data_IF_548537526031
#
_entry.id   IF_548537526031
#
_cell.length_a   1.000
_cell.length_b   1.000
_cell.length_c   1.000
_cell.angle_alpha   90.00
_cell.angle_beta   90.00
_cell.angle_gamma   90.00
#
_symmetry.space_group_name_H-M   'P 1'
#
loop_
_entity.id
_entity.type
_entity.pdbx_description
1 polymer ?
#
# COMPACT_ATOMS: atom_id res chain seq x y z
N UNK A 1 -3.62 19.38 12.48
CA UNK A 1 -5.06 17.46 12.79
C UNK A 1 -4.52 17.00 13.95
N UNK A 2 -3.54 15.99 13.37
CA UNK A 2 -2.93 14.90 14.25
C UNK A 2 -2.70 15.55 15.56
N UNK A 3 -1.76 16.39 16.00
CA UNK A 3 -1.25 17.09 17.07
C UNK A 3 -2.36 17.36 18.14
N UNK A 4 -3.77 17.95 17.17
CA UNK A 4 -4.86 18.44 17.67
C UNK A 4 -6.11 17.21 18.03
N UNK A 5 -5.89 16.44 17.58
CA UNK A 5 -6.57 15.38 18.07
C UNK A 5 -5.83 14.35 19.13
N UNK A 6 -4.61 14.46 19.03
CA UNK A 6 -3.79 13.78 20.04
C UNK A 6 -3.78 14.48 21.33
N UNK A 7 -3.97 15.50 21.53
CA UNK A 7 -4.25 16.68 22.39
C UNK A 7 -5.04 16.35 23.30
N UNK A 8 -5.95 16.20 22.37
CA UNK A 8 -7.57 16.00 23.04
C UNK A 8 -8.01 14.79 23.28
N UNK A 9 -7.09 13.46 22.94
CA UNK A 9 -6.85 12.00 23.33
C UNK A 9 -6.33 11.68 24.47
N UNK A 10 -6.98 11.13 25.46
CA UNK A 10 -5.90 10.57 26.86
C UNK A 10 -5.52 9.27 26.41
N UNK A 11 -4.55 9.43 27.15
CA UNK A 11 -3.44 7.88 27.22
C UNK A 11 -2.80 7.74 25.66
N UNK A 12 -2.61 6.27 25.79
CA UNK A 12 -1.71 5.62 24.55
C UNK A 12 -2.19 5.75 23.23
N UNK A 13 -3.36 6.44 22.93
CA UNK A 13 -3.72 6.40 21.75
C UNK A 13 -3.47 8.16 21.90
N UNK A 14 -3.73 9.12 22.37
CA UNK A 14 -3.22 10.52 22.57
C UNK A 14 -1.68 10.93 22.25
N UNK A 15 -0.90 10.07 22.61
CA UNK A 15 0.63 10.19 22.89
C UNK A 15 0.74 10.15 21.37
N UNK A 16 0.73 8.30 20.90
CA UNK A 16 1.08 7.95 19.65
C UNK A 16 0.59 9.35 18.32
N UNK A 17 -0.96 9.65 18.94
CA UNK A 17 -1.05 11.13 17.53
C UNK A 17 -0.22 11.62 17.71
N UNK A 18 0.20 12.10 19.25
CA UNK A 18 1.18 13.46 19.04
C UNK A 18 2.43 12.91 18.49
N UNK A 19 2.96 11.78 18.73
CA UNK A 19 4.17 11.22 17.77
C UNK A 19 4.06 11.46 16.41
N UNK A 20 3.03 10.92 16.09
CA UNK A 20 3.22 10.99 14.41
C UNK A 20 2.62 12.01 13.89
N UNK A 21 2.35 13.11 15.00
CA UNK A 21 2.09 14.55 14.16
C UNK A 21 3.20 15.35 13.97
N UNK A 22 4.17 15.05 15.11
CA UNK A 22 5.77 15.87 15.12
C UNK A 22 6.84 14.65 13.78
N UNK A 23 6.33 13.48 13.63
CA UNK A 23 7.17 12.66 12.77
C UNK A 23 6.73 13.01 11.21
N UNK A 24 5.34 13.41 11.15
CA UNK A 24 4.67 13.29 9.85
C UNK A 24 5.68 14.25 8.50
N UNK A 25 6.24 15.59 8.91
CA UNK A 25 6.91 16.48 8.03
C UNK A 25 8.16 15.59 7.43
N UNK A 26 8.57 14.69 8.11
CA UNK A 26 9.67 14.57 8.33
C UNK A 26 9.86 13.42 7.15
N UNK A 27 8.77 12.37 7.60
CA UNK A 27 8.51 11.31 6.54
C UNK A 27 7.96 11.95 5.22
N UNK A 28 7.21 12.74 5.25
CA UNK A 28 6.48 13.49 3.72
C UNK A 28 7.71 13.71 3.07
N UNK A 29 9.10 14.20 3.71
CA UNK A 29 10.06 14.70 3.30
C UNK A 29 11.14 13.91 2.44
N UNK A 30 10.84 12.34 3.80
CA UNK A 30 11.52 11.15 2.51
C UNK A 30 11.05 10.95 1.85
N UNK A 31 9.43 10.53 1.81
CA UNK A 31 8.64 10.01 0.52
C UNK A 31 8.63 10.55 -0.69
N UNK A 32 9.13 11.92 -0.46
CA UNK A 32 8.92 13.08 -1.98
C UNK A 32 10.47 12.58 -1.87
N UNK A 33 11.66 12.46 -1.54
CA UNK A 33 12.50 11.98 -2.08
C UNK A 33 12.71 11.16 -2.61
N UNK A 34 12.63 9.40 -2.42
CA UNK A 34 12.15 8.37 -3.28
C UNK A 34 10.94 8.57 -4.35
N UNK A 35 9.98 9.32 -4.63
CA UNK A 35 9.56 9.52 -5.60
C UNK A 35 10.28 10.52 -6.94
N UNK A 36 10.70 11.58 -6.03
CA UNK A 36 12.20 12.34 -6.94
C UNK A 36 13.00 11.71 -7.67
N UNK A 37 13.23 10.63 -6.82
CA UNK A 37 14.51 9.98 -7.62
C UNK A 37 14.25 8.69 -8.99
N UNK A 38 13.21 8.02 -8.58
CA UNK A 38 12.39 7.50 -9.21
C UNK A 38 11.96 8.43 -10.56
N UNK A 39 11.30 9.46 -10.27
CA UNK A 39 11.12 10.52 -11.45
C UNK A 39 12.61 10.93 -12.40
N UNK A 40 13.20 10.71 -11.37
CA UNK A 40 14.69 11.45 -12.01
C UNK A 40 15.08 10.16 -13.21
N UNK A 41 15.17 8.99 -12.18
CA UNK A 41 15.90 7.83 -12.90
C UNK A 41 16.48 7.39 -12.49
N UNK A 42 17.30 7.86 -11.35
CA UNK A 42 18.18 7.45 -10.45
C UNK A 42 17.97 6.46 -8.76
N UNK A 43 17.51 5.51 -9.37
CA UNK A 43 16.62 4.39 -8.63
C UNK A 43 17.94 3.78 -7.66
N UNK A 44 19.08 4.02 -7.67
CA UNK A 44 19.99 3.75 -7.05
C UNK A 44 20.34 4.82 -5.75
N UNK A 45 19.98 6.09 -5.93
CA UNK A 45 19.74 6.82 -4.74
C UNK A 45 19.08 6.79 -4.05
N UNK A 46 17.25 6.31 -3.96
CA UNK A 46 16.19 6.07 -3.85
C UNK A 46 16.44 5.10 -2.92
N UNK A 47 16.99 3.48 -3.41
CA UNK A 47 17.65 2.40 -2.27
C UNK A 47 18.85 3.19 -1.37
N UNK A 48 19.88 4.05 -1.63
CA UNK A 48 20.64 3.91 -0.75
C UNK A 48 20.07 4.91 0.37
N UNK A 49 18.76 6.09 0.08
CA UNK A 49 17.95 6.62 1.09
C UNK A 49 17.26 5.69 2.30
N UNK A 50 16.25 4.67 1.43
CA UNK A 50 15.85 3.42 1.79
C UNK A 50 16.70 2.63 2.51
N UNK A 51 17.70 2.32 2.16
CA UNK A 51 18.80 1.74 3.22
C UNK A 51 19.20 2.36 4.72
N UNK A 52 19.42 3.69 4.30
CA UNK A 52 20.26 4.60 5.47
C UNK A 52 18.97 4.73 6.53
N UNK A 53 17.54 4.83 5.98
CA UNK A 53 16.27 5.18 6.76
C UNK A 53 15.80 3.88 7.50
N UNK A 54 16.03 2.42 6.87
CA UNK A 54 15.83 0.99 7.63
C UNK A 54 17.27 0.82 8.70
N UNK A 55 18.14 0.62 7.66
CA UNK A 55 19.25 1.03 8.82
C UNK A 55 19.09 1.57 10.49
N UNK A 56 19.22 2.44 10.40
CA UNK A 56 18.48 3.68 11.20
C UNK A 56 17.84 3.15 12.25
N UNK A 57 16.74 2.96 11.76
CA UNK A 57 15.61 2.34 12.60
C UNK A 57 15.40 1.33 13.00
N UNK A 58 16.46 0.38 12.49
CA UNK A 58 16.69 -0.96 13.13
C UNK A 58 17.68 -0.98 14.46
N UNK A 59 18.60 -0.20 14.28
CA UNK A 59 19.31 0.53 15.31
C UNK A 59 18.91 1.27 16.15
N UNK A 60 18.25 2.01 16.05
CA UNK A 60 17.13 3.02 16.70
C UNK A 60 16.14 1.88 17.80
N UNK A 61 15.29 0.94 16.74
CA UNK A 61 14.77 -0.06 17.69
C UNK A 61 15.11 -1.13 18.60
N UNK A 62 16.44 -1.67 17.97
CA UNK A 62 17.35 -2.01 18.61
C UNK A 62 17.91 -1.66 19.94
N UNK A 63 18.24 -0.32 20.30
CA UNK A 63 18.76 -0.01 21.30
C UNK A 63 17.39 1.21 22.35
N UNK A 64 16.64 1.55 22.10
CA UNK A 64 15.77 2.38 22.79
C UNK A 64 15.14 1.06 23.46
N UNK A 65 14.37 0.12 23.31
CA UNK A 65 13.54 -0.69 24.51
C UNK A 65 14.30 -1.10 25.71
N UNK A 66 15.71 -1.00 25.67
CA UNK A 66 16.48 -1.37 26.78
C UNK A 66 16.81 0.32 27.63
N UNK A 67 16.45 1.34 26.94
CA UNK A 67 16.29 1.96 27.50
C UNK A 67 15.50 2.79 28.44
N UNK A 68 14.24 2.47 27.07
CA UNK A 68 12.94 3.32 27.68
C UNK A 68 12.14 2.57 27.47
N UNK A 69 11.87 1.51 27.79
CA UNK A 69 10.95 0.46 27.37
C UNK A 69 10.17 0.63 25.92
N UNK A 70 9.44 -0.52 25.97
CA UNK A 70 8.59 -1.14 24.86
C UNK A 70 7.24 0.17 24.43
N UNK A 71 7.63 1.45 24.75
CA UNK A 71 6.53 2.57 24.84
C UNK A 71 6.41 2.15 23.24
N UNK A 72 5.16 2.38 22.55
CA UNK A 72 4.59 2.59 21.29
C UNK A 72 4.78 4.05 20.47
N UNK A 73 4.83 5.12 21.61
CA UNK A 73 5.03 6.50 21.03
C UNK A 73 6.23 6.47 20.58
N UNK A 74 7.43 5.85 21.60
CA UNK A 74 9.03 6.16 21.43
C UNK A 74 9.11 5.39 20.10
N UNK A 75 8.59 4.46 19.73
CA UNK A 75 8.75 3.60 18.68
C UNK A 75 8.66 4.73 17.22
N UNK A 76 7.03 5.01 17.86
CA UNK A 76 6.91 5.79 16.11
C UNK A 76 7.76 6.91 16.23
N UNK A 77 8.87 7.56 16.87
CA UNK A 77 9.44 8.61 17.44
C UNK A 77 10.87 8.21 16.49
N UNK A 78 10.83 7.12 17.01
CA UNK A 78 12.46 6.27 16.77
C UNK A 78 12.20 6.30 15.29
N UNK A 79 10.82 5.75 14.65
CA UNK A 79 10.40 5.29 13.15
C UNK A 79 10.90 6.97 12.63
N UNK A 80 10.53 7.87 12.80
CA UNK A 80 10.06 9.54 12.30
C UNK A 80 11.68 10.03 12.27
N UNK A 81 12.67 10.00 13.50
CA UNK A 81 13.97 10.45 13.82
C UNK A 81 14.54 9.70 12.59
N UNK A 82 14.53 8.08 12.54
CA UNK A 82 15.50 7.63 11.38
C UNK A 82 14.70 8.38 9.69
N UNK A 83 13.79 8.59 9.66
CA UNK A 83 13.07 9.44 8.10
C UNK A 83 14.04 10.82 8.15
N UNK A 84 14.35 11.46 9.23
CA UNK A 84 14.94 13.00 9.83
C UNK A 84 16.51 12.14 8.93
N UNK A 85 16.90 11.82 9.38
CA UNK A 85 18.49 11.42 8.94
C UNK A 85 18.27 10.85 7.18
N UNK A 86 17.25 9.92 6.83
CA UNK A 86 17.47 9.92 5.66
C UNK A 86 16.53 10.61 4.99
N UNK A 87 15.95 11.71 5.18
CA UNK A 87 15.82 12.80 4.64
C UNK A 87 17.19 13.81 4.51
N UNK A 88 17.57 14.33 5.37
CA UNK A 88 19.34 14.83 5.34
C UNK A 88 19.88 14.54 4.28
N UNK A 89 20.01 12.64 4.03
CA UNK A 89 20.74 11.89 3.14
C UNK A 89 20.11 12.62 1.86
N UNK A 90 19.06 12.70 1.12
CA UNK A 90 17.98 13.07 0.33
C UNK A 90 18.70 14.51 -0.18
N UNK A 91 18.67 15.28 1.08
CA UNK A 91 18.87 16.51 0.72
C UNK A 91 20.53 16.90 0.42
N UNK A 92 21.76 16.36 0.83
CA UNK A 92 22.42 16.23 0.14
C UNK A 92 22.88 15.72 -0.88
N UNK A 93 22.02 14.36 -1.10
CA UNK A 93 22.15 14.21 -2.88
C UNK A 93 21.59 14.63 -4.12
N UNK A 94 20.66 15.34 -3.98
CA UNK A 94 19.95 16.50 -4.28
C UNK A 94 20.76 17.91 -4.39
N UNK A 95 21.24 17.96 -2.85
CA UNK A 95 21.54 19.75 -2.77
C UNK A 95 20.74 20.48 -2.98
N UNK A 96 19.26 20.02 -2.61
CA UNK A 96 17.89 20.99 -2.97
C UNK A 96 17.53 20.94 -1.25
N UNK A 97 17.12 22.15 -1.11
CA UNK A 97 16.48 21.65 0.11
C UNK A 97 14.79 21.90 -0.20
N UNK A 98 14.06 21.59 0.95
CA UNK A 98 12.42 21.52 0.49
C UNK A 98 12.15 22.70 1.02
N UNK A 99 11.13 23.29 -0.06
CA UNK A 99 10.35 24.43 0.00
C UNK A 99 8.98 24.23 0.37
N UNK A 100 8.59 24.39 1.85
CA UNK A 100 7.03 23.98 2.36
C UNK A 100 6.26 25.51 0.84
N UNK A 101 6.35 26.17 0.31
CA UNK A 101 5.90 27.27 -0.10
C UNK A 101 5.19 26.68 -1.37
N UNK A 102 6.57 26.26 -1.74
CA UNK A 102 6.60 25.92 -3.25
C UNK A 102 5.56 24.59 -3.61
N UNK A 103 5.75 23.95 -2.38
CA UNK A 103 4.89 22.42 -2.30
C UNK A 103 3.23 22.86 -1.97
N UNK A 104 3.09 23.86 -1.30
CA UNK A 104 1.45 24.54 -1.19
C UNK A 104 0.84 24.79 -2.43
N UNK A 105 1.84 25.63 -3.38
CA UNK A 105 1.31 26.11 -4.57
C UNK A 105 1.20 25.38 -5.35
N UNK A 106 2.05 24.31 -5.74
CA UNK A 106 1.86 23.05 -6.55
C UNK A 106 0.82 22.31 -6.39
N UNK A 107 0.42 22.28 -4.99
CA UNK A 107 -0.88 21.51 -4.52
C UNK A 107 -2.12 22.31 -5.08
N UNK A 108 -2.33 23.01 -4.34
CA UNK A 108 -3.23 24.25 -4.56
C UNK A 108 -4.02 24.43 -6.41
N UNK A 109 -2.79 24.36 -6.97
CA UNK A 109 -2.65 24.78 -8.45
C UNK A 109 -3.15 23.14 -8.93
N UNK A 110 -2.80 22.18 -8.54
CA UNK A 110 -3.27 21.14 -8.76
C UNK A 110 -4.61 20.38 -8.03
N UNK A 111 -5.53 21.03 -7.67
CA UNK A 111 -6.38 20.42 -6.45
C UNK A 111 -7.12 19.74 -7.24
N UNK A 112 -7.67 19.63 -8.48
CA UNK A 112 -8.57 18.64 -9.28
C UNK A 112 -7.96 17.01 -9.31
N UNK A 113 -6.60 17.19 -9.50
CA UNK A 113 -6.17 15.98 -9.12
C UNK A 113 -5.75 15.48 -7.76
N UNK A 114 -4.94 16.19 -7.28
CA UNK A 114 -4.64 15.71 -5.89
C UNK A 114 -6.15 15.62 -5.17
N UNK A 115 -6.58 16.19 -5.16
CA UNK A 115 -8.45 15.96 -4.40
C UNK A 115 -9.09 14.59 -5.05
N UNK A 116 -8.71 14.37 -6.55
CA UNK A 116 -9.71 12.88 -6.84
C UNK A 116 -8.62 11.93 -5.91
N UNK A 117 -7.23 11.85 -6.25
CA UNK A 117 -6.33 10.83 -5.91
C UNK A 117 -6.37 10.91 -4.48
N UNK A 118 -6.51 11.63 -3.26
CA UNK A 118 -6.96 11.84 -1.83
C UNK A 118 -8.02 10.95 -2.10
N UNK A 119 -9.31 11.54 -2.72
CA UNK A 119 -10.51 10.96 -2.49
C UNK A 119 -10.65 9.38 -2.92
N UNK A 120 -9.65 8.94 -3.78
CA UNK A 120 -10.12 7.69 -4.53
C UNK A 120 -8.62 6.81 -3.37
N UNK A 121 -8.01 7.70 -2.62
CA UNK A 121 -7.32 7.03 -1.86
C UNK A 121 -8.07 6.63 -0.03
N UNK A 122 -8.98 7.60 0.13
CA UNK A 122 -9.77 7.06 1.07
C UNK A 122 -10.70 6.20 1.02
N UNK A 123 -11.11 6.37 -0.01
CA UNK A 123 -12.56 5.80 -0.70
C UNK A 123 -12.15 4.26 -0.56
N UNK A 124 -10.50 3.75 -0.80
CA UNK A 124 -10.66 2.70 -1.24
C UNK A 124 -9.96 1.89 0.33
N UNK A 125 -9.01 2.65 1.04
CA UNK A 125 -8.43 2.64 2.00
C UNK A 125 -9.53 2.77 2.94
N UNK A 126 -10.19 3.63 3.25
CA UNK A 126 -10.90 3.37 4.38
C UNK A 126 -11.89 2.77 4.38
N UNK A 127 -12.79 2.55 3.21
CA UNK A 127 -13.32 0.87 2.93
C UNK A 127 -12.59 -0.31 3.52
N UNK A 128 -11.56 -0.87 2.81
CA UNK A 128 -10.57 -2.15 3.28
C UNK A 128 -10.24 -1.65 4.83
N UNK A 129 -10.55 -0.63 5.53
CA UNK A 129 -10.09 -0.48 6.69
C UNK A 129 -11.13 -1.02 8.06
N UNK A 130 -12.12 -0.23 7.50
CA UNK A 130 -13.53 -0.11 8.08
C UNK A 130 -14.30 -1.94 8.00
N UNK A 131 -14.09 -1.86 7.15
CA UNK A 131 -14.22 -3.87 6.83
C UNK A 131 -13.36 -4.10 7.92
N UNK A 132 -12.13 -4.50 7.46
CA UNK A 132 -11.50 -4.93 8.47
C UNK A 132 -11.69 -4.52 10.19
N UNK A 133 -11.63 -3.49 10.73
CA UNK A 133 -12.71 -2.93 11.79
C UNK A 133 -13.49 -3.93 12.16
N UNK A 134 -14.93 -4.08 11.38
CA UNK A 134 -15.98 -4.08 11.18
C UNK A 134 -15.67 -6.08 11.48
N UNK A 135 -15.19 -6.79 11.04
CA UNK A 135 -14.61 -7.90 10.60
C UNK A 135 -14.14 -8.25 12.00
N UNK A 136 -13.22 -7.37 12.47
CA UNK A 136 -12.63 -7.41 13.96
C UNK A 136 -13.24 -7.40 15.45
N UNK A 137 -14.77 -6.58 15.30
CA UNK A 137 -15.75 -6.81 16.14
C UNK A 137 -16.68 -7.67 16.13
N UNK A 138 -17.24 -8.14 14.89
CA UNK A 138 -18.14 -9.31 15.05
C UNK A 138 -17.52 -10.80 14.72
N UNK A 139 -16.04 -10.61 14.23
CA UNK A 139 -15.03 -11.99 14.42
C UNK A 139 -14.55 -12.47 15.12
N UNK A 140 -14.31 -14.03 15.55
CA UNK A 140 -13.57 -14.39 16.58
C UNK A 140 -11.95 -13.95 15.91
N UNK A 141 -11.00 -13.86 17.40
CA UNK A 141 -10.32 -13.24 17.58
C UNK A 141 -9.22 -14.66 17.14
N UNK A 142 -9.20 -16.05 16.88
CA UNK A 142 -8.94 -16.59 16.16
C UNK A 142 -9.11 -16.04 14.51
N UNK A 143 -9.90 -15.75 13.95
CA UNK A 143 -10.53 -15.28 12.49
C UNK A 143 -9.25 -14.09 12.40
N UNK A 144 -9.38 -13.35 13.23
CA UNK A 144 -9.02 -11.91 12.86
C UNK A 144 -7.29 -12.12 12.30
N UNK A 145 -6.77 -13.07 13.74
CA UNK A 145 -5.41 -13.81 13.69
C UNK A 145 -5.03 -14.63 11.99
N UNK A 146 -5.72 -15.19 11.86
CA UNK A 146 -5.58 -15.79 10.00
C UNK A 146 -5.87 -14.73 9.36
N UNK A 147 -6.65 -13.74 9.25
CA UNK A 147 -6.35 -12.84 8.09
C UNK A 147 -5.17 -11.91 8.16
N UNK A 148 -4.91 -11.79 10.10
CA UNK A 148 -3.61 -10.74 9.75
C UNK A 148 -2.35 -11.91 9.71
N UNK A 149 -2.29 -12.93 9.31
CA UNK A 149 -1.22 -13.72 9.03
C UNK A 149 -1.06 -14.14 7.78
N UNK A 150 -2.59 -13.95 6.49
CA UNK A 150 -2.27 -14.01 5.24
C UNK A 150 -1.91 -12.13 4.85
N UNK A 151 -2.29 -11.34 5.96
CA UNK A 151 -1.70 -10.45 5.08
C UNK A 151 -0.50 -9.90 5.41
N UNK A 152 0.53 -10.56 6.56
CA UNK A 152 1.68 -10.70 7.27
C UNK A 152 2.26 -11.68 5.81
N UNK A 153 1.98 -12.67 5.22
CA UNK A 153 2.73 -13.48 3.86
C UNK A 153 2.47 -12.71 2.75
N UNK A 154 1.36 -11.89 2.63
CA UNK A 154 1.12 -11.26 1.16
C UNK A 154 1.91 -9.82 1.43
N UNK A 155 2.35 -9.21 2.29
CA UNK A 155 3.06 -7.62 2.22
C UNK A 155 3.98 -7.86 1.23
N UNK A 156 5.30 -8.49 1.22
CA UNK A 156 6.01 -8.61 0.23
C UNK A 156 5.71 -8.55 -1.34
N UNK A 157 4.35 -9.16 -1.67
CA UNK A 157 3.57 -9.60 -2.99
C UNK A 157 2.63 -7.65 -3.17
N UNK A 158 2.20 -7.12 -2.24
CA UNK A 158 1.72 -6.30 -2.43
C UNK A 158 2.87 -5.07 -2.63
N UNK A 159 3.73 -5.13 -2.10
CA UNK A 159 4.84 -4.32 -1.80
C UNK A 159 5.83 -3.99 -3.36
N UNK A 160 5.96 -5.42 -3.81
CA UNK A 160 6.43 -5.23 -5.26
C UNK A 160 5.56 -4.69 -6.00
N UNK A 161 4.03 -5.12 -6.20
CA UNK A 161 3.00 -4.63 -7.07
C UNK A 161 3.01 -2.75 -6.51
N UNK A 162 3.28 -2.07 -5.70
CA UNK A 162 3.25 -0.79 -5.46
C UNK A 162 4.95 -0.08 -6.30
N UNK A 163 5.80 -1.11 -5.69
CA UNK A 163 7.35 -0.86 -6.59
C UNK A 163 7.18 -0.81 -8.20
N UNK A 164 7.04 -1.62 -8.68
CA UNK A 164 6.16 -1.81 -9.41
C UNK A 164 5.92 -0.97 -10.70
N UNK A 165 4.60 0.05 -9.84
CA UNK A 165 3.53 0.88 -10.70
C UNK A 165 4.66 2.30 -10.09
N UNK A 166 5.16 2.22 -8.91
CA UNK A 166 6.57 3.78 -9.35
C UNK A 166 7.32 3.80 -9.90
N UNK A 167 7.43 2.81 -10.36
CA UNK A 167 8.17 2.76 -11.99
C UNK A 167 7.58 2.96 -13.10
N UNK A 168 6.50 2.02 -13.25
CA UNK A 168 5.70 2.08 -14.11
C UNK A 168 5.24 3.38 -14.70
N UNK A 169 4.95 4.18 -14.09
CA UNK A 169 3.84 5.18 -14.28
C UNK A 169 4.77 6.57 -14.74
N UNK A 170 6.12 6.78 -14.53
CA UNK A 170 7.04 7.59 -15.18
C UNK A 170 7.50 7.52 -16.40
N UNK A 171 8.13 5.85 -16.63
CA UNK A 171 8.12 5.29 -17.62
C UNK A 171 7.06 5.80 -18.84
N UNK A 172 5.60 5.26 -18.63
CA UNK A 172 4.66 5.85 -19.50
C UNK A 172 4.16 7.15 -19.78
N UNK A 173 4.65 8.21 -18.66
CA UNK A 173 4.59 9.39 -18.99
C UNK A 173 6.06 9.64 -19.75
N UNK A 174 7.24 9.91 -19.61
CA UNK A 174 8.51 9.59 -20.66
C UNK A 174 8.21 9.36 -22.23
N UNK A 175 7.58 8.60 -22.62
CA UNK A 175 7.02 8.11 -23.96
C UNK A 175 5.60 8.50 -24.48
N UNK A 176 5.10 9.68 -24.50
CA UNK A 176 4.08 10.17 -24.74
C UNK A 176 3.54 9.65 -26.57
N UNK A 177 4.78 9.72 -27.49
CA UNK A 177 4.73 9.26 -28.82
C UNK A 177 4.31 7.47 -29.07
N UNK A 178 4.70 6.69 -28.11
CA UNK A 178 4.38 5.20 -28.07
C UNK A 178 3.25 4.98 -28.35
N UNK A 179 3.49 3.78 -29.42
CA UNK A 179 1.89 3.43 -30.04
C UNK A 179 0.61 2.75 -28.74
N UNK A 180 -0.80 3.19 -28.65
CA UNK A 180 -1.21 2.74 -27.99
C UNK A 180 -1.48 1.08 -27.69
N UNK A 181 -1.23 0.47 -28.83
CA UNK A 181 -1.02 -0.75 -28.79
C UNK A 181 0.58 -1.23 -28.03
N UNK A 182 0.99 -0.81 -28.05
CA UNK A 182 2.36 -1.10 -27.47
C UNK A 182 2.18 -0.97 -25.81
N UNK A 183 1.48 0.51 -25.74
CA UNK A 183 1.35 0.92 -23.97
C UNK A 183 0.66 -0.19 -23.43
N UNK A 184 -0.56 -0.71 -24.39
CA UNK A 184 -1.83 -1.95 -23.57
C UNK A 184 -0.54 -2.88 -23.46
N UNK A 185 0.13 -3.65 -24.28
CA UNK A 185 1.21 -4.43 -23.94
C UNK A 185 1.98 -4.50 -23.18
N UNK A 186 2.47 -3.38 -22.87
CA UNK A 186 3.16 -3.08 -21.60
C UNK A 186 2.52 -3.00 -20.18
N UNK A 187 1.06 -2.85 -20.40
CA UNK A 187 0.39 -2.78 -19.08
C UNK A 187 -0.05 -3.76 -18.66
N UNK A 188 -0.49 -5.13 -20.26
CA UNK A 188 -0.46 -6.45 -19.54
C UNK A 188 0.76 -7.09 -19.09
N UNK A 189 2.02 -7.30 -19.74
CA UNK A 189 3.20 -7.79 -19.47
C UNK A 189 3.17 -7.08 -17.73
N UNK A 190 3.10 -6.15 -17.04
CA UNK A 190 3.37 -5.43 -16.10
C UNK A 190 2.46 -6.30 -14.97
N UNK A 191 0.74 -6.41 -15.37
CA UNK A 191 0.16 -7.23 -14.67
C UNK A 191 0.67 -8.70 -14.62
N UNK A 192 0.85 -9.16 -15.70
CA UNK A 192 1.28 -10.56 -15.53
C UNK A 192 2.71 -10.75 -14.91
N UNK A 193 3.54 -10.12 -15.03
CA UNK A 193 5.01 -9.56 -13.77
C UNK A 193 4.13 -9.83 -12.46
N UNK A 194 3.50 -9.02 -11.97
CA UNK A 194 3.46 -9.14 -10.66
C UNK A 194 2.28 -10.01 -10.19
N UNK A 195 1.21 -10.57 -11.10
CA UNK A 195 0.29 -11.66 -10.91
C UNK A 195 1.58 -12.96 -11.03
N UNK A 196 2.09 -12.81 -11.89
CA UNK A 196 3.05 -14.09 -11.43
C UNK A 196 3.47 -14.60 -10.82
N UNK A 197 4.91 -13.15 -9.69
CA UNK A 197 5.50 -12.79 -8.78
C UNK A 197 4.62 -13.34 -7.35
N UNK A 198 3.26 -13.08 -7.86
CA UNK A 198 2.61 -12.94 -6.55
C UNK A 198 2.06 -14.47 -6.21
N UNK A 199 1.61 -14.79 -7.05
CA UNK A 199 1.51 -16.41 -7.27
C UNK A 199 2.58 -17.24 -7.12
N UNK A 200 3.70 -17.39 -7.86
CA UNK A 200 4.88 -17.62 -7.18
C UNK A 200 5.21 -17.60 -5.93
N UNK A 201 5.39 -16.08 -5.25
CA UNK A 201 5.38 -16.28 -3.72
C UNK A 201 4.33 -16.85 -2.57
N UNK A 202 3.40 -16.23 -3.06
CA UNK A 202 2.21 -17.59 -2.46
C UNK A 202 2.36 -19.18 -2.42
N UNK A 203 2.67 -20.19 -3.41
CA UNK A 203 2.95 -20.58 -3.63
C UNK A 203 3.88 -21.30 -2.97
N UNK A 204 5.05 -20.68 -2.46
CA UNK A 204 5.66 -21.38 -2.13
C UNK A 204 5.65 -21.53 -0.24
N UNK A 205 4.62 -20.65 0.15
CA UNK A 205 4.03 -21.11 1.40
C UNK A 205 3.16 -22.18 1.30
N UNK A 206 2.65 -22.70 0.33
CA UNK A 206 1.97 -23.93 0.42
C UNK A 206 2.70 -25.26 0.39
N UNK A 207 4.08 -25.04 0.14
CA UNK A 207 4.75 -26.28 0.04
C UNK A 207 5.76 -26.08 0.89
N UNK A 208 5.80 -25.21 1.76
CA UNK A 208 6.36 -25.07 3.23
C UNK A 208 6.19 -26.17 4.12
N UNK A 209 7.41 -26.88 4.63
CA UNK A 209 6.81 -27.26 6.05
C UNK A 209 6.21 -26.87 7.36
N UNK A 210 5.27 -27.35 8.24
CA UNK A 210 4.29 -26.73 9.15
C UNK A 210 5.42 -26.22 10.45
N UNK A 211 6.45 -26.48 10.40
CA UNK A 211 7.89 -26.00 10.97
C UNK A 211 7.93 -24.81 11.16
N UNK A 212 8.03 -24.66 9.69
CA UNK A 212 8.59 -23.18 9.48
C UNK A 212 7.38 -21.80 9.57
N UNK A 213 6.02 -22.52 9.16
CA UNK A 213 4.76 -21.81 9.25
C UNK A 213 4.71 -21.66 10.66
N UNK A 214 4.51 -22.34 11.53
CA UNK A 214 4.01 -22.41 12.86
C UNK A 214 5.73 -21.20 14.04
N UNK A 215 6.84 -21.18 13.08
CA UNK A 215 7.69 -20.55 13.58
C UNK A 215 7.61 -19.10 13.38
N UNK A 216 6.60 -18.83 12.24
CA UNK A 216 6.27 -17.05 11.82
C UNK A 216 4.97 -17.17 12.25
N UNK A 217 4.04 -17.44 12.50
CA UNK A 217 2.56 -17.05 12.99
C UNK A 217 1.99 -18.16 14.36
N UNK A 218 2.88 -18.94 14.40
CA UNK A 218 2.37 -19.52 15.90
C UNK A 218 1.15 -20.54 15.91
N UNK A 219 0.36 -20.15 17.00
CA UNK A 219 -1.07 -21.36 16.54
C UNK A 219 -1.86 -20.87 15.19
N UNK A 220 -1.92 -19.80 14.86
CA UNK A 220 -2.67 -19.47 13.79
C UNK A 220 -2.49 -19.99 12.83
N UNK A 221 -1.17 -20.08 12.48
CA UNK A 221 -0.42 -21.32 11.31
C UNK A 221 -1.71 -22.03 10.49
N UNK A 222 -2.29 -22.78 11.20
CA UNK A 222 -3.17 -24.06 10.62
C UNK A 222 -4.56 -23.45 9.93
N UNK A 223 -4.97 -22.05 10.78
CA UNK A 223 -6.22 -21.63 9.86
C UNK A 223 -5.56 -21.11 8.90
N UNK A 224 -4.51 -20.26 8.86
CA UNK A 224 -3.77 -19.42 7.67
C UNK A 224 -3.47 -20.01 6.32
N UNK A 225 -2.94 -21.15 6.69
CA UNK A 225 -2.95 -22.26 5.73
C UNK A 225 -3.76 -22.81 5.18
N UNK A 226 -4.97 -23.47 6.03
CA UNK A 226 -6.39 -23.73 5.05
C UNK A 226 -7.08 -22.47 4.57
N UNK A 227 -6.64 -21.25 4.44
CA UNK A 227 -7.35 -20.27 3.54
C UNK A 227 -6.26 -19.78 3.00
N UNK A 228 -4.94 -20.00 2.06
CA UNK A 228 -4.00 -19.92 1.39
C UNK A 228 -4.45 -19.66 -0.23
N UNK A 229 -5.04 -20.88 -0.24
CA UNK A 229 -5.48 -20.84 -1.44
C UNK A 229 -6.46 -19.80 -2.04
N UNK A 230 -7.43 -19.57 -1.09
CA UNK A 230 -8.29 -18.34 -1.35
C UNK A 230 -7.71 -16.81 -1.79
N UNK A 231 -6.74 -16.67 -0.57
CA UNK A 231 -5.83 -15.73 -0.48
C UNK A 231 -5.16 -15.64 -1.61
N UNK A 232 -4.59 -16.49 -2.74
CA UNK A 232 -4.18 -16.54 -3.53
C UNK A 232 -4.60 -15.88 -5.03
N UNK A 233 -5.75 -16.27 -5.03
CA UNK A 233 -6.78 -15.82 -5.75
C UNK A 233 -7.42 -14.67 -5.57
N UNK A 234 -7.70 -14.26 -4.31
CA UNK A 234 -8.27 -12.93 -3.87
C UNK A 234 -7.32 -12.18 -4.18
N UNK A 235 -5.83 -12.16 -4.35
CA UNK A 235 -4.19 -11.32 -4.53
C UNK A 235 -4.45 -11.33 -5.63
N UNK A 236 -4.94 -12.00 -6.75
CA UNK A 236 -4.64 -12.00 -8.50
C UNK A 236 -5.58 -11.18 -8.66
N UNK A 237 -6.95 -11.05 -8.36
CA UNK A 237 -7.38 -9.48 -8.65
C UNK A 237 -6.89 -8.15 -8.64
N UNK A 238 -6.69 -7.55 -7.53
CA UNK A 238 -5.66 -6.50 -7.67
C UNK A 238 -4.46 -6.11 -8.80
N UNK A 239 -3.43 -7.59 -8.33
CA UNK A 239 -2.51 -7.48 -9.28
C UNK A 239 -2.51 -7.65 -11.12
N UNK A 240 -3.76 -7.85 -10.86
CA UNK A 240 -4.09 -7.85 -12.66
C UNK A 240 -4.77 -6.58 -12.96
N UNK A 241 -5.12 -5.51 -12.06
CA UNK A 241 -5.53 -4.22 -12.55
C UNK A 241 -4.04 -3.14 -12.05
N UNK A 242 -3.07 -3.81 -11.92
CA UNK A 242 -1.61 -2.97 -11.71
C UNK A 242 -1.49 -2.50 -13.13
N UNK A 243 -1.05 -2.56 -14.29
CA UNK A 243 -1.11 -2.12 -15.21
C UNK A 243 -1.97 -1.64 -16.02
N UNK A 244 -3.03 -1.72 -15.74
CA UNK A 244 -4.55 -0.55 -16.33
C UNK A 244 -4.20 0.57 -15.60
N UNK A 245 -4.18 0.26 -14.62
CA UNK A 245 -4.39 1.19 -13.43
C UNK A 245 -3.23 2.48 -13.70
N UNK A 246 -1.74 1.44 -13.96
CA UNK A 246 -0.09 2.64 -14.08
C UNK A 246 -0.64 3.64 -15.43
N UNK A 247 -1.23 2.79 -16.18
CA UNK A 247 -1.46 3.20 -17.43
C UNK A 247 -2.48 4.92 -17.34
N UNK A 248 -3.57 4.25 -16.65
CA UNK A 248 -4.92 5.40 -16.93
C UNK A 248 -3.80 7.04 -15.80
N UNK A 249 -2.81 6.31 -14.46
CA UNK A 249 -2.29 7.22 -13.90
C UNK A 249 -1.40 8.24 -14.66
N UNK A 250 -0.34 7.08 -15.59
CA UNK A 250 0.12 7.79 -16.09
C UNK A 250 -0.35 8.95 -17.66
N UNK A 251 -1.53 8.85 -17.76
CA UNK A 251 -2.62 9.45 -18.80
C UNK A 251 -2.97 10.37 -17.80
N UNK A 252 -3.13 11.06 -17.02
CA UNK A 252 -3.53 12.21 -16.01
C UNK A 252 -5.27 11.52 -15.47
N UNK A 253 -5.56 10.58 -16.03
CA UNK A 253 -6.68 10.18 -15.89
C UNK A 253 -7.60 9.73 -14.57
N UNK A 254 -7.13 10.94 -13.44
CA UNK A 254 -7.33 10.96 -12.26
C UNK A 254 -9.02 10.56 -11.45
N UNK A 255 -9.65 10.92 -12.63
CA UNK A 255 -11.40 11.37 -12.02
C UNK A 255 -11.69 10.02 -12.72
N UNK A 256 -10.88 9.27 -13.99
CA UNK A 256 -11.94 8.05 -14.16
C UNK A 256 -11.20 7.10 -13.14
N UNK A 257 -10.09 6.76 -12.65
CA UNK A 257 -9.62 5.61 -11.72
C UNK A 257 -10.36 5.79 -10.47
N UNK A 258 -11.07 7.34 -10.11
CA UNK A 258 -11.60 7.77 -8.52
C UNK A 258 -13.01 7.07 -8.47
N UNK A 259 -13.76 7.28 -10.51
CA UNK A 259 -15.28 6.90 -10.64
C UNK A 259 -15.17 4.98 -10.32
N UNK A 260 -13.94 4.27 -10.82
CA UNK A 260 -14.18 2.80 -10.83
C UNK A 260 -13.80 2.52 -9.58
N UNK A 261 -13.33 3.37 -8.55
CA UNK A 261 -12.89 2.80 -6.99
C UNK A 261 -13.88 3.06 -6.08
N UNK A 262 -14.62 4.68 -6.51
CA UNK A 262 -15.89 4.80 -5.83
C UNK A 262 -16.82 3.76 -6.15
N UNK A 263 -17.08 3.48 -7.49
CA UNK A 263 -18.38 2.14 -7.48
C UNK A 263 -18.07 1.05 -6.94
N UNK A 264 -17.08 0.39 -6.32
CA UNK A 264 -16.21 -0.57 -6.02
C UNK A 264 -16.08 -0.56 -4.58
N UNK A 265 -15.77 0.56 -4.03
CA UNK A 265 -16.26 0.90 -2.45
C UNK A 265 -17.19 0.13 -1.39
N UNK A 266 -18.17 0.36 -2.33
CA UNK A 266 -19.78 -0.94 -1.63
C UNK A 266 -19.20 -1.91 -1.26
N UNK A 267 -19.11 -2.60 -2.49
CA UNK A 267 -18.40 -3.87 -2.67
C UNK A 267 -17.42 -4.39 -1.72
N UNK A 268 -16.62 -3.36 -1.45
CA UNK A 268 -14.92 -3.90 -0.56
C UNK A 268 -15.67 -4.15 0.33
N UNK A 269 -16.68 -3.30 1.37
CA UNK A 269 -17.14 -3.55 2.69
C UNK A 269 -18.21 -4.68 2.85
N UNK A 270 -19.16 -4.60 1.42
CA UNK A 270 -20.50 -5.39 1.82
C UNK A 270 -20.45 -6.95 1.77
N UNK A 271 -19.17 -6.97 0.64
CA UNK A 271 -19.22 -8.52 0.06
C UNK A 271 -18.33 -9.46 1.15
N UNK A 272 -16.88 -9.17 1.72
CA UNK A 272 -16.51 -9.66 2.92
C UNK A 272 -17.18 -9.70 4.40
N UNK A 273 -18.36 -8.77 4.78
CA UNK A 273 -19.20 -8.77 5.66
C UNK A 273 -20.55 -9.67 5.90
N UNK A 274 -20.66 -9.81 4.54
CA UNK A 274 -22.02 -10.28 4.01
C UNK A 274 -21.18 -12.10 4.44
N UNK A 275 -19.82 -11.99 3.88
CA UNK A 275 -19.14 -13.14 3.65
C UNK A 275 -18.79 -13.96 5.21
N UNK A 276 -18.88 -12.99 5.90
CA UNK A 276 -18.58 -13.23 7.47
C UNK A 276 -19.48 -13.26 7.93
N UNK A 277 -21.00 -13.67 7.96
CA UNK A 277 -22.08 -14.28 8.32
C UNK A 277 -22.35 -15.45 7.58
N UNK A 278 -21.85 -15.51 6.04
CA UNK A 278 -22.30 -16.91 5.77
C UNK A 278 -21.06 -18.43 6.24
N UNK A 279 -20.25 -17.71 6.36
CA UNK A 279 -19.16 -18.89 6.47
C UNK A 279 -17.83 -18.36 7.02
N UNK A 280 -17.65 -17.34 7.93
CA UNK A 280 -16.94 -16.87 8.65
C UNK A 280 -15.60 -16.47 7.64
N UNK A 281 -14.24 -17.06 8.14
CA UNK A 281 -13.14 -16.40 7.49
C UNK A 281 -13.10 -17.04 6.07
N UNK A 282 -13.35 -17.99 5.49
CA UNK A 282 -13.71 -18.18 4.42
C UNK A 282 -14.28 -17.17 3.75
N UNK A 283 -15.51 -17.00 4.04
CA UNK A 283 -16.82 -16.17 3.68
C UNK A 283 -16.03 -15.25 3.42
N UNK A 284 -15.28 -14.17 4.26
CA UNK A 284 -14.72 -13.36 4.26
C UNK A 284 -13.51 -13.02 2.98
N UNK A 285 -13.05 -14.08 2.77
CA UNK A 285 -12.08 -13.94 1.57
C UNK A 285 -12.81 -14.42 0.40
N UNK A 286 -13.37 -15.19 0.53
CA UNK A 286 -14.14 -15.44 -0.58
C UNK A 286 -15.48 -13.87 -1.29
N UNK A 287 -15.54 -13.36 -0.41
CA UNK A 287 -16.01 -12.01 -0.54
C UNK A 287 -15.25 -10.37 -1.01
N UNK A 288 -14.29 -10.66 -0.68
CA UNK A 288 -13.16 -10.09 -1.18
C UNK A 288 -13.04 -10.64 -2.57
N UNK A 289 -12.86 -11.71 -2.67
CA UNK A 289 -12.48 -12.55 -4.45
C UNK A 289 -13.38 -11.76 -4.88
N UNK A 290 -14.84 -11.93 -4.74
CA UNK A 290 -15.83 -11.63 -5.60
C UNK A 290 -15.56 -9.55 -5.87
N UNK A 291 -15.96 -8.83 -4.73
CA UNK A 291 -15.39 -7.56 -4.77
C UNK A 291 -13.71 -7.41 -5.77
N UNK A 292 -13.05 -7.36 -5.63
CA UNK A 292 -11.53 -7.60 -6.61
C UNK A 292 -11.44 -8.41 -7.79
N UNK A 293 -12.47 -9.10 -8.25
CA UNK A 293 -12.36 -9.93 -9.46
C UNK A 293 -13.38 -9.02 -9.87
N UNK A 294 -14.23 -8.35 -9.84
CA UNK A 294 -15.66 -7.84 -10.13
C UNK A 294 -15.24 -6.38 -11.14
N UNK A 295 -14.32 -5.90 -10.29
CA UNK A 295 -13.50 -4.61 -10.94
C UNK A 295 -13.04 -4.87 -12.11
N UNK A 296 -11.80 -5.95 -12.27
CA UNK A 296 -10.87 -5.96 -13.45
C UNK A 296 -11.70 -5.86 -14.79
N UNK A 297 -13.18 -6.60 -15.21
CA UNK A 297 -13.30 -5.56 -16.58
C UNK A 297 -13.71 -4.52 -16.95
N UNK A 298 -13.62 -3.85 -16.08
CA UNK A 298 -14.06 -2.23 -15.84
C UNK A 298 -12.63 -1.75 -16.15
N UNK A 299 -11.65 -2.10 -15.28
CA UNK A 299 -10.32 -1.16 -15.35
C UNK A 299 -9.88 -1.74 -16.84
N UNK A 300 -10.16 -3.22 -17.34
CA UNK A 300 -9.54 -3.22 -18.75
C UNK A 300 -10.60 -2.95 -20.17
N UNK A 301 -11.73 -2.48 -19.81
CA UNK A 301 -12.46 -1.53 -20.57
C UNK A 301 -11.65 -0.14 -20.68
N UNK A 302 -11.79 0.16 -19.70
CA UNK A 302 -11.35 1.39 -19.62
C UNK A 302 -9.83 2.02 -19.97
N UNK A 303 -9.02 1.04 -19.84
CA UNK A 303 -8.12 0.76 -20.85
C UNK A 303 -8.47 0.65 -22.35
N UNK A 304 -9.19 -0.14 -22.95
CA UNK A 304 -9.27 -0.16 -24.27
C UNK A 304 -9.98 0.54 -24.85
N UNK A 305 -10.95 1.68 -24.21
CA UNK A 305 -11.77 2.98 -24.32
C UNK A 305 -10.70 3.86 -24.55
N UNK A 306 -9.41 3.91 -23.86
CA UNK A 306 -8.34 5.28 -24.03
C UNK A 306 -7.55 4.68 -24.53
N UNK A 307 -7.35 3.86 -25.15
CA UNK A 307 -6.12 2.92 -26.14
C UNK A 307 -6.74 3.07 -27.77
N UNK A 308 -7.71 2.92 -27.77
CA UNK A 308 -8.76 3.06 -29.00
C UNK A 308 -8.29 4.67 -30.09
N UNK A 309 -8.07 4.74 -30.91
CA UNK A 309 -7.77 5.89 -31.75
C UNK A 309 -9.35 6.60 -31.82
#
# INVERSE_FOLDING_TARGET
MLLAAGTASSGALGSNLVAMGIVMPALLVQDSWRYTFFAEGRPAAALANDLVWATTMVAAFAALPARFGSDAACLVLAWGAAAVVAALLGIAQTRAWPDPRRAIRWFTAHRETTGFMTAEYITVQGAQQTSTLIIGMFGSPSLVGALRGIQTLLAPTTNLAVALTSFAIPEFTRRPDMPLRTRSRLAYALSAVVVASSTIWALVFLVLPDGFGRALLGDTWLQTRGLLGLAIVQQAGPALAVGPAAVLYALGRTRLTFRINLRFAPLLLACPLIGLHLGGAKGVLVGYIIAFWSTIPTWIIQLRCQTQP
#
